data_IF_093119596088
#
_entry.id   IF_093119596088
#
_cell.length_a   1.000
_cell.length_b   1.000
_cell.length_c   1.000
_cell.angle_alpha   90.00
_cell.angle_beta   90.00
_cell.angle_gamma   90.00
#
_symmetry.space_group_name_H-M   'P 1'
#
loop_
_entity.id
_entity.type
_entity.pdbx_description
1 polymer ?
#
# COMPACT_ATOMS: atom_id res chain seq x y z
N UNK A 1 7.12 -3.25 7.33
CA UNK A 1 7.22 -1.81 8.22
C UNK A 1 5.69 -1.03 7.43
N UNK A 2 4.99 -0.95 8.12
CA UNK A 2 3.53 -0.03 7.80
C UNK A 2 3.92 1.72 7.28
N UNK A 3 4.05 2.39 7.03
CA UNK A 3 4.58 3.58 6.43
C UNK A 3 3.53 4.95 7.13
N UNK A 4 2.32 4.26 7.52
CA UNK A 4 1.59 5.00 8.11
C UNK A 4 1.69 5.48 9.62
N UNK A 5 2.71 4.14 9.80
CA UNK A 5 2.85 4.36 11.42
C UNK A 5 3.75 5.54 11.59
N UNK A 6 4.71 6.27 10.64
CA UNK A 6 5.49 7.31 10.70
C UNK A 6 5.22 8.28 11.18
N UNK A 7 5.64 9.47 11.39
CA UNK A 7 5.57 10.76 11.78
C UNK A 7 5.43 12.03 10.17
N UNK A 8 3.79 12.20 10.28
CA UNK A 8 3.44 12.10 9.19
C UNK A 8 3.06 13.98 9.06
N UNK A 9 3.99 14.46 9.66
CA UNK A 9 3.88 15.95 10.25
C UNK A 9 4.76 16.65 10.19
N UNK A 10 5.11 17.04 8.74
CA UNK A 10 6.05 17.98 8.65
C UNK A 10 6.81 19.17 9.79
N UNK A 11 7.38 19.36 10.65
CA UNK A 11 7.97 20.37 11.60
C UNK A 11 7.31 19.96 12.66
N UNK A 12 6.23 18.65 13.17
CA UNK A 12 5.55 18.57 14.37
C UNK A 12 6.37 17.56 14.96
N UNK A 13 7.88 17.24 14.16
CA UNK A 13 8.54 16.54 15.40
C UNK A 13 10.18 16.79 15.73
N UNK A 14 11.17 15.78 16.25
CA UNK A 14 12.09 16.12 16.58
C UNK A 14 12.95 15.92 14.87
N UNK A 15 13.66 16.91 14.29
CA UNK A 15 14.31 16.89 12.89
C UNK A 15 14.54 15.41 12.23
N UNK A 16 15.22 14.06 13.21
CA UNK A 16 15.60 13.21 13.34
C UNK A 16 14.60 12.42 12.93
N UNK A 17 13.15 12.46 12.96
CA UNK A 17 12.49 11.55 12.65
C UNK A 17 11.76 12.23 10.84
N UNK A 18 11.43 13.41 10.85
CA UNK A 18 11.43 13.49 9.19
C UNK A 18 12.25 13.06 8.53
N UNK A 19 13.64 13.68 9.07
CA UNK A 19 15.11 12.83 8.27
C UNK A 19 14.41 10.96 8.03
N UNK A 20 14.58 10.37 9.25
CA UNK A 20 13.78 8.77 9.07
C UNK A 20 12.32 8.92 8.09
N UNK A 21 11.69 9.25 8.04
CA UNK A 21 10.06 9.32 7.69
C UNK A 21 11.01 9.62 6.17
N UNK A 22 11.70 10.64 5.58
CA UNK A 22 11.94 10.99 4.06
C UNK A 22 12.45 9.92 3.73
N UNK A 23 13.56 9.52 4.46
CA UNK A 23 14.59 8.15 4.10
C UNK A 23 13.76 6.83 3.67
N UNK A 24 12.71 6.54 4.25
CA UNK A 24 11.47 5.61 4.65
C UNK A 24 11.03 5.67 3.43
N UNK A 25 10.46 6.44 2.70
CA UNK A 25 9.54 7.19 1.77
C UNK A 25 10.01 6.88 0.40
N UNK A 26 11.71 7.03 0.16
CA UNK A 26 12.36 6.82 -0.73
C UNK A 26 12.51 5.53 -0.95
N UNK A 27 12.41 4.24 -0.38
CA UNK A 27 12.45 3.19 -0.21
C UNK A 27 11.46 2.27 -0.11
N UNK A 28 10.06 3.16 -0.28
CA UNK A 28 8.85 2.38 0.04
C UNK A 28 8.58 1.62 -1.44
N UNK A 29 8.74 1.77 -2.42
CA UNK A 29 8.61 1.10 -3.95
C UNK A 29 9.25 0.13 -3.74
N UNK A 30 10.53 -0.03 -3.50
CA UNK A 30 11.26 -1.53 -3.25
C UNK A 30 11.19 -1.83 -2.38
N UNK A 31 10.59 -1.77 -1.20
CA UNK A 31 9.83 -2.63 0.02
C UNK A 31 8.76 -3.56 0.17
N UNK A 32 7.92 -2.51 -0.96
CA UNK A 32 6.53 -3.02 -1.23
C UNK A 32 6.54 -3.87 -2.52
N UNK A 33 7.34 -3.83 -3.19
CA UNK A 33 7.38 -3.99 -4.42
C UNK A 33 8.28 -5.66 -4.87
N UNK A 34 9.38 -5.69 -3.80
CA UNK A 34 10.11 -6.54 -3.91
C UNK A 34 9.99 -7.67 -4.28
N UNK A 35 9.74 -9.00 -5.10
CA UNK A 35 9.59 -10.05 -5.11
C UNK A 35 10.12 -11.32 -3.64
N UNK A 36 10.88 -10.59 -2.82
CA UNK A 36 10.88 -11.61 -1.90
C UNK A 36 10.49 -11.06 -0.40
N UNK A 37 9.47 -9.94 -0.51
CA UNK A 37 8.66 -9.36 0.42
C UNK A 37 7.13 -10.15 0.70
N UNK A 38 6.18 -10.42 1.62
CA UNK A 38 5.08 -10.85 2.15
C UNK A 38 4.53 -9.21 2.79
N UNK A 39 3.31 -8.78 1.80
CA UNK A 39 2.64 -7.75 2.68
C UNK A 39 1.14 -8.43 3.52
N UNK A 40 1.35 -8.15 4.48
CA UNK A 40 -0.07 -7.93 5.53
C UNK A 40 -0.86 -6.93 5.61
N UNK A 41 -1.74 -6.29 5.27
CA UNK A 41 -2.58 -5.29 5.11
C UNK A 41 -3.63 -5.83 6.36
N UNK A 42 -3.38 -4.89 7.38
CA UNK A 42 -4.52 -4.41 8.62
C UNK A 42 -6.03 -4.18 7.86
N UNK A 43 -6.69 -3.98 7.08
CA UNK A 43 -7.49 -3.39 6.14
C UNK A 43 -8.78 -2.90 7.19
N UNK A 44 -8.81 -2.91 8.49
CA UNK A 44 -10.26 -2.77 9.32
C UNK A 44 -10.19 -1.79 9.24
N UNK A 45 -11.21 -0.65 9.89
CA UNK A 45 -11.27 0.77 10.01
C UNK A 45 -12.42 0.86 10.89
N UNK A 46 -12.26 1.38 12.24
CA UNK A 46 -13.43 1.78 13.31
C UNK A 46 -14.57 2.38 12.82
N UNK A 47 -16.02 1.91 13.15
CA UNK A 47 -16.71 2.08 12.25
C UNK A 47 -17.05 3.38 12.21
N UNK A 48 -17.01 4.16 13.32
CA UNK A 48 -17.13 5.64 13.15
C UNK A 48 -16.56 6.30 12.60
N UNK A 49 -15.54 5.82 11.58
CA UNK A 49 -14.65 6.34 10.41
C UNK A 49 -15.06 6.38 8.93
N UNK A 50 -15.63 7.06 8.24
CA UNK A 50 -16.41 7.36 7.27
C UNK A 50 -15.49 6.95 5.96
N UNK A 51 -14.08 7.29 6.37
CA UNK A 51 -13.27 6.82 4.90
C UNK A 51 -12.35 5.51 5.31
N UNK A 52 -12.74 4.33 4.52
CA UNK A 52 -11.98 3.19 4.77
C UNK A 52 -10.75 2.75 3.99
N UNK A 53 -9.92 2.04 4.50
CA UNK A 53 -8.55 2.14 3.88
C UNK A 53 -8.62 1.99 2.82
N UNK A 54 -9.24 1.10 1.74
CA UNK A 54 -8.62 1.63 0.11
C UNK A 54 -8.76 2.96 -0.53
N UNK A 55 -9.85 3.69 0.23
CA UNK A 55 -10.41 4.96 -0.06
C UNK A 55 -9.09 5.99 0.10
N UNK A 56 -7.86 5.79 0.69
CA UNK A 56 -6.52 6.32 1.28
C UNK A 56 -5.53 6.18 -0.15
N UNK A 57 -4.73 7.62 -0.57
CA UNK A 57 -3.92 7.28 -1.40
C UNK A 57 -2.70 7.20 -0.63
N UNK A 58 -2.25 6.82 -0.18
CA UNK A 58 -0.86 5.93 0.58
C UNK A 58 -1.31 4.49 0.24
N UNK A 59 -2.51 3.97 1.00
CA UNK A 59 -2.71 2.69 0.97
C UNK A 59 -3.39 2.14 -0.49
N UNK A 60 -3.64 3.25 -1.43
CA UNK A 60 -3.90 2.64 -2.86
C UNK A 60 -2.68 2.69 -3.34
N UNK A 61 -1.58 3.37 -3.42
CA UNK A 61 0.07 3.09 -4.00
C UNK A 61 0.40 1.88 -3.52
N UNK A 62 0.52 1.27 -1.85
CA UNK A 62 1.11 0.39 -1.68
C UNK A 62 0.28 -0.69 -1.92
N UNK A 63 -1.02 -0.68 -2.04
CA UNK A 63 -1.70 -1.96 -2.37
C UNK A 63 -0.99 -2.25 -3.82
N UNK A 64 -1.17 -1.14 -5.02
CA UNK A 64 -1.07 -1.17 -6.14
C UNK A 64 0.37 -1.89 -6.57
N UNK A 65 1.55 -1.24 -5.65
CA UNK A 65 2.82 -1.89 -6.08
C UNK A 65 3.22 -3.47 -4.91
N UNK A 66 2.36 -3.49 -4.41
CA UNK A 66 2.17 -4.71 -3.87
C UNK A 66 1.83 -6.17 -4.77
N UNK A 67 0.62 -5.64 -5.63
CA UNK A 67 0.33 -6.12 -6.08
C UNK A 67 0.56 -6.64 -7.90
N UNK A 68 1.84 -5.59 -8.00
CA UNK A 68 2.63 -5.93 -9.58
C UNK A 68 3.36 -6.65 -9.16
N UNK A 69 4.09 -7.06 -7.98
CA UNK A 69 5.10 -7.94 -8.01
C UNK A 69 4.88 -8.94 -8.47
N UNK A 70 5.61 -9.51 -8.88
CA UNK A 70 5.99 -11.57 -9.05
C UNK A 70 4.88 -12.46 -8.17
N UNK A 71 4.40 -13.19 -8.46
CA UNK A 71 3.05 -14.42 -7.79
C UNK A 71 2.63 -13.44 -6.30
N UNK A 72 1.74 -12.20 -6.57
CA UNK A 72 1.42 -11.49 -5.41
C UNK A 72 0.35 -12.04 -4.76
N UNK A 73 -0.26 -12.96 -4.99
CA UNK A 73 -1.50 -13.99 -4.56
C UNK A 73 -0.46 -15.19 -2.83
N UNK A 74 0.60 -15.25 -3.33
CA UNK A 74 1.51 -16.19 -2.99
C UNK A 74 2.08 -15.24 -1.04
N UNK A 75 1.74 -14.01 -1.01
CA UNK A 75 2.77 -13.45 -0.58
C UNK A 75 1.88 -11.81 -0.30
N UNK A 76 0.59 -11.59 -0.21
CA UNK A 76 -0.41 -10.85 0.24
C UNK A 76 -1.38 -11.18 1.05
N UNK A 77 -1.65 -10.73 2.11
CA UNK A 77 -2.60 -11.34 3.44
C UNK A 77 -2.74 -9.94 3.63
N UNK A 78 -4.82 -10.19 3.91
CA UNK A 78 -5.63 -8.86 4.44
C UNK A 78 -6.37 -9.41 5.57
N UNK A 79 -6.33 -8.94 6.33
CA UNK A 79 -6.78 -8.91 7.73
C UNK A 79 -7.89 -7.50 8.06
N UNK A 80 -9.11 -7.52 7.34
CA UNK A 80 -10.10 -6.85 7.58
C UNK A 80 -10.95 -6.74 8.67
N UNK A 81 -12.33 -6.11 8.69
CA UNK A 81 -13.31 -6.05 9.56
C UNK A 81 -14.00 -7.40 9.92
N UNK A 82 -14.07 -8.19 9.01
CA UNK A 82 -14.30 -9.71 9.75
C UNK A 82 -12.97 -10.52 10.08
N UNK A 83 -11.66 -10.27 10.38
CA UNK A 83 -10.79 -10.85 11.02
C UNK A 83 -11.21 -10.90 12.79
N UNK A 84 -11.43 -12.12 13.58
CA UNK A 84 -11.04 -12.00 15.31
C UNK A 84 -10.38 -13.00 15.27
N UNK A 85 -9.24 -12.44 16.03
CA UNK A 85 -7.94 -13.12 16.11
C UNK A 85 -8.29 -14.74 17.37
N UNK A 86 -9.92 -14.57 17.53
CA UNK A 86 -10.46 -15.77 18.89
C UNK A 86 -11.41 -16.55 18.25
N UNK A 87 -11.71 -16.67 17.02
CA UNK A 87 -12.20 -17.34 15.85
C UNK A 87 -11.59 -17.97 15.21
N UNK A 88 -9.91 -17.47 14.71
CA UNK A 88 -9.47 -18.31 13.52
C UNK A 88 -8.30 -19.58 14.53
N UNK A 89 -8.56 -20.22 13.15
CA UNK A 89 -7.87 -21.72 13.17
C UNK A 89 -6.40 -21.50 13.71
N UNK A 90 -5.84 -22.44 15.00
CA UNK A 90 -4.86 -22.94 14.94
C UNK A 90 -4.02 -23.17 14.64
N UNK A 91 -4.24 -23.59 13.06
CA UNK A 91 -3.40 -24.33 11.87
C UNK A 91 -2.84 -23.07 11.22
N UNK A 92 -0.86 -22.58 10.94
CA UNK A 92 -0.45 -22.20 10.05
C UNK A 92 -1.11 -22.09 8.51
N UNK A 93 -1.81 -23.10 8.16
CA UNK A 93 -1.54 -23.25 6.55
C UNK A 93 -2.87 -22.83 6.44
N UNK A 94 -4.00 -23.20 7.06
CA UNK A 94 -5.58 -23.22 7.30
C UNK A 94 -5.45 -21.31 7.65
N UNK A 95 -5.13 -20.56 8.33
CA UNK A 95 -4.96 -19.11 8.66
C UNK A 95 -4.50 -18.53 7.46
N UNK A 96 -3.38 -18.82 6.98
CA UNK A 96 -2.66 -18.46 5.70
C UNK A 96 -3.75 -18.22 4.18
N UNK A 97 -3.61 -19.25 4.13
CA UNK A 97 -5.30 -20.03 3.41
C UNK A 97 -6.47 -18.97 3.19
N UNK A 98 -6.88 -18.24 4.79
CA UNK A 98 -8.30 -18.02 4.63
C UNK A 98 -7.67 -16.63 4.05
N UNK A 99 -6.73 -15.42 4.20
CA UNK A 99 -6.35 -14.37 4.33
C UNK A 99 -5.94 -13.99 3.31
N UNK A 100 -5.95 -14.99 2.30
CA UNK A 100 -4.45 -14.85 0.73
C UNK A 100 -5.50 -14.10 0.40
N UNK A 101 -4.83 -12.89 -0.68
CA UNK A 101 -5.67 -11.96 -1.44
C UNK A 101 -5.73 -12.66 -2.48
N UNK A 102 -6.63 -12.95 -3.29
CA UNK A 102 -6.53 -13.62 -5.33
C UNK A 102 -6.03 -12.13 -5.78
N UNK A 103 -4.80 -12.85 -6.94
CA UNK A 103 -4.24 -12.17 -7.79
C UNK A 103 -5.11 -11.26 -8.56
N UNK A 104 -4.69 -9.80 -8.38
CA UNK A 104 -5.21 -8.46 -9.50
C UNK A 104 -4.51 -8.43 -10.46
N UNK A 105 -5.04 -7.87 -11.83
CA UNK A 105 -4.10 -7.77 -13.20
C UNK A 105 -3.25 -6.88 -12.40
N UNK A 106 -1.71 -7.04 -12.61
CA UNK A 106 -1.01 -5.65 -12.56
C UNK A 106 -1.37 -4.03 -12.63
N UNK A 107 -1.61 -3.09 -11.99
CA UNK A 107 -1.51 -1.90 -12.45
C UNK A 107 -0.89 -0.82 -12.94
N UNK A 108 -1.14 -0.39 -14.15
CA UNK A 108 0.41 0.53 -15.06
C UNK A 108 -0.07 1.48 -14.35
N UNK A 109 0.78 2.84 -14.92
CA UNK A 109 0.69 3.98 -14.11
C UNK A 109 -0.09 4.85 -14.47
N UNK A 110 -0.75 4.67 -15.68
CA UNK A 110 -1.85 5.67 -16.70
C UNK A 110 -3.22 4.44 -15.86
N UNK A 111 -3.07 3.33 -15.38
CA UNK A 111 -4.34 2.96 -14.83
C UNK A 111 -4.62 3.57 -13.42
N UNK A 112 -3.25 3.63 -12.83
CA UNK A 112 -2.91 4.33 -10.97
C UNK A 112 -2.95 5.48 -11.06
N UNK A 113 -2.95 6.34 -12.14
CA UNK A 113 -3.09 7.64 -12.21
C UNK A 113 -5.23 7.74 -12.41
N UNK A 114 -5.50 6.90 -12.72
CA UNK A 114 -6.57 6.73 -13.28
C UNK A 114 -7.61 6.91 -11.77
N UNK A 115 -7.19 5.20 -11.01
CA UNK A 115 -7.49 5.38 -9.92
C UNK A 115 -6.94 6.33 -8.99
N UNK A 116 -6.35 7.05 -8.75
CA UNK A 116 -6.31 8.00 -8.10
C UNK A 116 -7.21 9.34 -7.98
N UNK A 117 -7.80 8.79 -9.37
CA UNK A 117 -8.95 10.30 -10.23
C UNK A 117 -9.96 9.83 -8.94
N UNK A 118 -10.64 8.49 -9.41
CA UNK A 118 -11.98 7.89 -8.61
C UNK A 118 -11.81 7.77 -7.83
N UNK A 119 -10.83 7.53 -6.57
CA UNK A 119 -10.52 7.45 -5.28
C UNK A 119 -11.24 9.24 -5.09
N UNK A 120 -10.35 9.98 -5.92
CA UNK A 120 -10.58 11.69 -5.29
C UNK A 120 -12.15 12.20 -5.11
N UNK A 121 -13.13 11.70 -5.97
CA UNK A 121 -14.02 11.40 -6.53
C UNK A 121 -14.92 10.77 -5.80
N UNK A 122 -14.72 10.01 -5.33
CA UNK A 122 -15.82 8.82 -4.52
C UNK A 122 -15.24 9.93 -2.76
N UNK A 123 -13.81 10.05 -2.25
CA UNK A 123 -13.52 10.98 -1.17
C UNK A 123 -14.52 12.05 -0.82
N UNK A 124 -14.78 12.78 -1.75
CA UNK A 124 -14.42 14.06 -1.80
C UNK A 124 -16.54 13.88 -1.16
N UNK A 125 -17.15 13.17 -1.67
CA UNK A 125 -18.74 12.63 -0.97
C UNK A 125 -18.56 12.88 0.49
N UNK A 126 -17.37 12.36 0.85
CA UNK A 126 -17.44 12.11 2.62
C UNK A 126 -17.28 13.12 3.43
N UNK A 127 -17.88 13.18 4.91
CA UNK A 127 -17.57 14.35 5.84
C UNK A 127 -16.20 14.52 6.20
N UNK A 128 -16.36 15.91 6.50
CA UNK A 128 -15.03 15.96 6.96
C UNK A 128 -14.67 15.80 8.42
N UNK A 129 -13.02 15.44 8.75
CA UNK A 129 -11.75 15.77 7.82
C UNK A 129 -11.62 14.29 6.83
N UNK A 130 -12.78 13.71 6.36
CA UNK A 130 -12.49 12.17 5.44
C UNK A 130 -12.53 12.73 4.26
N UNK A 131 -12.72 13.61 3.66
CA UNK A 131 -12.84 13.79 2.17
C UNK A 131 -11.85 14.77 0.97
N UNK A 132 -10.80 14.31 1.91
CA UNK A 132 -9.67 14.21 0.71
C UNK A 132 -8.94 13.08 1.24
N UNK A 133 -8.25 12.77 -0.46
CA UNK A 133 -7.71 11.45 -0.43
C UNK A 133 -6.20 11.37 0.18
N UNK A 134 -5.51 12.46 -0.19
CA UNK A 134 -4.18 12.37 0.98
C UNK A 134 -4.68 13.47 2.04
N UNK A 135 -3.27 13.45 3.07
CA UNK A 135 -3.90 14.48 3.88
C UNK A 135 -2.96 15.92 3.95
N UNK A 136 -1.97 15.81 2.96
CA UNK A 136 -1.37 16.66 2.40
C UNK A 136 -1.29 17.50 0.52
N UNK A 137 -1.73 17.96 -0.13
CA UNK A 137 -1.83 18.21 -1.39
C UNK A 137 -0.33 17.72 -2.06
N UNK A 138 0.94 17.83 -1.54
CA UNK A 138 1.67 17.42 -2.44
C UNK A 138 2.28 16.28 -2.39
N UNK A 139 1.81 15.12 -1.40
CA UNK A 139 1.77 13.69 -1.64
C UNK A 139 1.09 12.88 -2.43
N UNK A 140 0.11 13.40 -3.25
CA UNK A 140 -0.06 13.22 -4.81
C UNK A 140 0.78 13.23 -5.91
N UNK A 141 1.53 14.52 -6.10
CA UNK A 141 2.66 13.91 -6.67
C UNK A 141 3.47 13.33 -6.71
N UNK A 142 3.86 12.90 -5.46
CA UNK A 142 5.10 12.56 -4.88
C UNK A 142 4.67 10.94 -4.58
N UNK A 143 3.43 10.35 -4.53
CA UNK A 143 3.13 9.16 -4.66
C UNK A 143 3.30 8.62 -6.08
N UNK A 144 2.31 9.88 -7.13
CA UNK A 144 2.55 9.30 -8.66
C UNK A 144 4.34 9.04 -8.98
N UNK A 145 4.93 9.92 -8.50
CA UNK A 145 6.76 9.55 -9.30
C UNK A 145 7.44 8.32 -8.45
N UNK A 146 6.68 8.24 -7.18
CA UNK A 146 7.35 6.54 -6.52
C UNK A 146 6.40 5.94 -7.67
N UNK A 147 5.44 5.86 -7.99
CA UNK A 147 4.79 4.71 -8.32
C UNK A 147 5.51 4.39 -9.51
N UNK A 148 5.65 5.38 -10.40
CA UNK A 148 6.47 5.57 -11.75
C UNK A 148 7.51 4.63 -11.16
N UNK A 149 8.66 4.96 -10.64
CA UNK A 149 9.96 4.33 -10.49
C UNK A 149 9.81 3.15 -10.13
N UNK A 150 8.51 2.26 -9.24
CA UNK A 150 8.37 1.30 -8.98
C UNK A 150 8.02 0.33 -10.45
N UNK A 151 7.05 0.89 -10.84
CA UNK A 151 6.37 0.31 -11.99
C UNK A 151 7.93 -0.27 -13.05
N UNK A 152 8.77 1.13 -13.06
CA UNK A 152 9.67 1.24 -13.84
C UNK A 152 10.56 -0.34 -14.10
N UNK A 153 11.16 -0.05 -12.38
CA UNK A 153 11.79 -0.99 -11.47
C UNK A 153 11.13 -2.58 -11.95
N UNK A 154 9.94 -2.74 -11.44
CA UNK A 154 9.29 -4.45 -11.53
C UNK A 154 8.98 -4.74 -13.01
N UNK A 155 9.27 -3.99 -13.86
CA UNK A 155 9.17 -4.50 -15.08
C UNK A 155 10.40 -4.82 -15.84
N UNK A 156 11.86 -4.16 -14.72
CA UNK A 156 12.89 -4.70 -15.13
C UNK A 156 13.00 -6.24 -15.29
N UNK A 157 12.82 -7.23 -15.80
CA UNK A 157 12.75 -8.50 -15.78
C UNK A 157 14.20 -8.73 -15.55
N UNK A 158 14.80 -9.18 -14.45
CA UNK A 158 16.29 -10.20 -14.43
C UNK A 158 15.95 -11.00 -15.07
N UNK A 159 16.43 -11.44 -16.69
CA UNK A 159 16.92 -12.18 -16.80
C UNK A 159 17.77 -12.94 -15.83
N UNK A 160 17.44 -14.41 -15.57
CA UNK A 160 18.64 -15.02 -14.53
C UNK A 160 19.54 -14.87 -15.51
N UNK A 161 20.53 -14.41 -16.48
CA UNK A 161 21.53 -14.68 -16.56
C UNK A 161 22.52 -15.83 -16.19
N UNK A 162 22.01 -17.03 -16.54
CA UNK A 162 22.61 -18.36 -15.91
C UNK A 162 24.04 -18.37 -17.18
N UNK A 163 24.77 -17.48 -17.52
CA UNK A 163 26.02 -17.38 -18.11
C UNK A 163 27.25 -18.04 -16.69
N UNK A 164 27.42 -19.66 -16.78
CA UNK A 164 28.08 -20.26 -16.86
C UNK A 164 29.34 -20.17 -15.76
#
# INVERSE_FOLDING_TARGET
VDFCCFHQKPGGGPAKEDESYHACMEVMGLLYGHEHTAVIRCTSVPGITDKKYFHRGWTAFESCVAGNKSCPDDKIYEFGDLFNPDSEPLMKGSFLRKYKQRQLPPVSYERFAELLRQLDEEVKTLRVPYNRLFTQAEDRGFAMSKFREAWEEQRQVRELDYKS
#
